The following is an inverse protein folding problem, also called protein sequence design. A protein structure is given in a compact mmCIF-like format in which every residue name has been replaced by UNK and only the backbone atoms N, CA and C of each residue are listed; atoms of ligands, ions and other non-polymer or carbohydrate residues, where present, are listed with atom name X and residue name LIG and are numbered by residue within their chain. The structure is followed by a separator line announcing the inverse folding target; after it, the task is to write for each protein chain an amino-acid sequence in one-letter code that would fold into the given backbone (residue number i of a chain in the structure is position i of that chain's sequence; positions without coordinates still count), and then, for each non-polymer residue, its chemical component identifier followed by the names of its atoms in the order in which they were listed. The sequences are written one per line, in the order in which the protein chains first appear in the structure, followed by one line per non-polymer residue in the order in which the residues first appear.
data_IF_456429486868
#
_entry.id   IF_456429486868
#
_cell.length_a   1.000
_cell.length_b   1.000
_cell.length_c   1.000
_cell.angle_alpha   90.00
_cell.angle_beta   90.00
_cell.angle_gamma   90.00
#
_symmetry.space_group_name_H-M   'P 1'
#
loop_
_entity.id
_entity.type
_entity.pdbx_description
1 polymer ?
#
# COMPACT_ATOMS: atom_id res chain seq x y z
N UNK A 1 35.73 29.01 26.64
CA UNK A 1 35.52 27.46 27.01
C UNK A 1 33.66 26.95 27.15
N UNK A 2 33.15 27.36 27.87
CA UNK A 2 31.76 27.40 28.26
C UNK A 2 30.49 27.89 27.11
N UNK A 3 30.65 28.72 26.61
CA UNK A 3 30.38 29.33 25.22
C UNK A 3 30.31 27.97 24.26
N UNK A 4 31.30 27.42 24.18
CA UNK A 4 31.62 26.53 22.88
C UNK A 4 30.49 25.29 23.34
N UNK A 5 30.97 25.13 24.49
CA UNK A 5 30.00 23.92 25.03
C UNK A 5 28.24 23.80 24.62
N UNK A 6 27.87 24.79 25.32
CA UNK A 6 26.39 25.57 24.89
C UNK A 6 26.08 25.11 23.00
N UNK A 7 27.14 25.67 22.60
CA UNK A 7 26.91 25.57 20.93
C UNK A 7 26.37 24.33 20.80
N UNK A 8 27.35 23.21 21.59
CA UNK A 8 27.80 21.33 21.17
C UNK A 8 26.58 21.13 21.61
N UNK A 9 26.06 21.19 22.52
CA UNK A 9 24.55 20.48 23.32
C UNK A 9 23.40 21.33 22.81
N UNK A 10 23.31 22.12 22.14
CA UNK A 10 22.34 23.03 20.69
C UNK A 10 22.26 21.85 19.81
N UNK A 11 23.46 21.65 19.14
CA UNK A 11 23.79 21.24 17.73
C UNK A 11 23.41 19.24 18.29
N UNK A 12 23.38 18.80 19.19
CA UNK A 12 22.79 17.54 19.11
C UNK A 12 21.78 17.48 19.86
N UNK A 13 21.43 18.48 20.38
CA UNK A 13 19.91 18.51 20.52
C UNK A 13 18.89 18.98 19.33
N UNK A 14 19.64 19.69 18.71
CA UNK A 14 18.83 19.95 17.40
C UNK A 14 19.20 18.62 16.49
N UNK A 15 20.03 18.56 16.22
CA UNK A 15 20.23 16.79 15.63
C UNK A 15 19.13 15.29 16.19
N UNK A 16 19.00 15.84 17.59
CA UNK A 16 18.12 14.69 17.83
C UNK A 16 17.13 14.84 17.75
N UNK A 17 16.28 16.28 17.65
CA UNK A 17 15.22 16.45 17.12
C UNK A 17 14.68 16.42 15.68
N UNK A 18 15.87 17.18 14.91
CA UNK A 18 15.66 16.75 13.49
C UNK A 18 15.50 15.39 13.37
N UNK A 19 16.47 14.19 13.85
CA UNK A 19 16.28 13.00 13.83
C UNK A 19 15.46 12.37 13.96
N UNK A 20 14.50 12.82 15.11
CA UNK A 20 13.39 12.67 15.87
C UNK A 20 11.92 13.05 14.62
N UNK A 21 12.53 14.05 13.88
CA UNK A 21 11.61 14.74 13.52
C UNK A 21 11.74 13.78 12.02
N UNK A 22 12.79 13.45 11.17
CA UNK A 22 12.65 12.74 9.81
C UNK A 22 12.48 11.47 10.24
N UNK A 23 12.62 10.70 11.66
CA UNK A 23 11.99 9.69 11.65
C UNK A 23 10.36 9.99 11.88
N UNK A 24 9.61 10.56 12.42
CA UNK A 24 8.24 10.94 13.13
C UNK A 24 7.27 11.64 12.12
N UNK A 25 7.91 11.82 10.10
CA UNK A 25 7.34 12.39 9.44
C UNK A 25 6.11 11.56 9.23
N UNK A 26 4.71 11.56 9.85
CA UNK A 26 4.11 12.54 10.34
C UNK A 26 3.12 11.96 11.22
N UNK A 27 3.64 12.33 12.59
CA UNK A 27 3.00 12.14 13.75
C UNK A 27 1.69 12.63 14.00
N UNK A 28 0.21 11.94 13.45
CA UNK A 28 -0.82 12.76 14.24
C UNK A 28 -1.44 12.30 15.11
N UNK A 29 -0.89 13.28 16.61
CA UNK A 29 -1.52 12.49 17.62
C UNK A 29 -1.39 11.23 18.06
N UNK A 30 0.08 11.28 18.11
CA UNK A 30 0.69 10.11 18.42
C UNK A 30 1.05 8.67 17.79
N UNK A 31 0.32 8.74 16.62
CA UNK A 31 -0.42 7.61 15.26
C UNK A 31 1.16 8.37 14.28
N UNK A 32 1.46 7.08 14.00
CA UNK A 32 3.12 7.06 13.24
C UNK A 32 2.87 5.45 12.56
N UNK A 33 3.30 5.84 11.19
CA UNK A 33 3.30 4.78 10.19
C UNK A 33 5.06 4.14 9.94
N UNK A 34 5.37 3.41 10.79
CA UNK A 34 7.05 3.00 10.88
C UNK A 34 7.40 2.67 9.36
N UNK A 35 8.64 3.86 9.20
CA UNK A 35 9.29 3.37 8.02
C UNK A 35 9.92 2.33 7.77
N UNK A 36 10.05 1.39 8.29
CA UNK A 36 11.08 0.27 8.58
C UNK A 36 9.95 -0.64 8.52
N UNK A 37 8.95 -0.95 9.11
CA UNK A 37 7.95 -2.11 8.79
C UNK A 37 6.88 -1.96 8.61
N UNK A 38 6.49 -0.75 8.15
CA UNK A 38 5.12 -0.31 7.46
C UNK A 38 4.10 -0.14 8.58
N UNK A 39 4.73 -0.55 9.74
CA UNK A 39 3.43 -0.65 10.91
C UNK A 39 2.80 0.31 11.26
N UNK A 40 1.21 0.39 11.07
CA UNK A 40 0.90 1.55 12.35
C UNK A 40 0.85 1.53 13.68
N UNK A 41 1.16 2.64 14.33
CA UNK A 41 1.68 2.45 15.69
C UNK A 41 0.77 3.58 16.33
N UNK A 42 0.35 3.36 17.73
CA UNK A 42 -0.20 3.82 18.50
C UNK A 42 1.14 4.17 19.63
N UNK A 43 2.34 5.61 19.47
CA UNK A 43 2.88 5.60 20.17
C UNK A 43 2.71 6.12 21.37
N UNK A 44 1.64 6.61 21.82
CA UNK A 44 0.83 6.89 23.36
C UNK A 44 0.62 5.87 23.99
N UNK A 45 0.44 4.44 23.74
CA UNK A 45 0.50 3.20 24.67
C UNK A 45 1.43 2.78 23.71
N UNK A 46 2.20 2.41 23.29
CA UNK A 46 2.88 2.03 22.63
C UNK A 46 2.75 0.41 21.83
N UNK A 47 1.45 0.32 21.13
CA UNK A 47 1.01 -0.66 20.38
C UNK A 47 0.88 -0.59 19.05
N UNK A 48 0.65 -1.21 18.69
CA UNK A 48 0.55 -1.84 17.10
C UNK A 48 -0.90 -1.75 16.73
N UNK A 49 -1.42 -0.80 16.03
CA UNK A 49 -2.53 -1.01 15.60
C UNK A 49 -2.80 -1.97 14.17
N UNK A 50 -2.19 -1.96 13.41
CA UNK A 50 -1.87 -2.92 12.23
C UNK A 50 -0.35 -2.86 11.59
N UNK A 51 -0.30 -4.37 11.15
CA UNK A 51 1.16 -4.70 11.14
C UNK A 51 2.00 -4.27 9.68
N UNK A 52 1.12 -3.59 8.61
CA UNK A 52 1.23 -3.61 7.45
C UNK A 52 0.51 -2.44 6.64
N UNK A 53 0.69 -1.26 6.28
CA UNK A 53 -0.05 -0.01 5.72
C UNK A 53 0.07 0.08 4.19
N UNK A 54 -1.14 0.06 3.83
CA UNK A 54 -1.68 0.63 2.50
C UNK A 54 -1.69 1.64 2.38
N UNK A 55 -2.93 2.20 3.39
CA UNK A 55 -3.56 3.37 2.93
C UNK A 55 -3.70 3.97 4.49
N UNK A 56 -3.57 5.49 4.35
CA UNK A 56 -4.14 5.88 6.08
C UNK A 56 -5.22 6.95 5.27
N UNK A 57 -5.96 7.93 6.29
CA UNK A 57 -6.54 8.84 6.61
C UNK A 57 -6.87 9.52 7.95
N UNK A 58 -6.18 10.32 8.63
CA UNK A 58 -6.27 10.73 9.76
C UNK A 58 -7.59 12.22 9.73
N UNK A 59 -8.01 12.21 10.93
CA UNK A 59 -9.31 12.92 10.99
C UNK A 59 -8.33 13.32 12.70
N UNK A 60 -9.32 14.47 13.03
CA UNK A 60 -9.07 14.98 14.37
C UNK A 60 -9.40 13.84 15.25
N UNK A 61 -10.64 13.38 15.64
CA UNK A 61 -10.46 12.41 16.57
C UNK A 61 -10.26 10.76 16.13
N UNK A 62 -10.41 10.66 15.00
CA UNK A 62 -10.10 9.28 14.39
C UNK A 62 -9.27 8.99 13.07
N UNK A 63 -8.53 7.58 13.03
CA UNK A 63 -7.39 7.24 11.89
C UNK A 63 -7.85 5.96 11.50
N UNK A 64 -7.77 6.06 9.65
CA UNK A 64 -8.53 5.49 9.06
C UNK A 64 -7.50 4.23 7.91
N UNK A 65 -7.40 3.54 8.17
CA UNK A 65 -6.19 2.63 7.29
C UNK A 65 -7.08 1.16 6.54
N UNK A 66 -6.07 1.10 5.32
CA UNK A 66 -6.29 -0.08 5.00
C UNK A 66 -4.76 -0.68 5.53
N UNK A 67 -4.58 -2.19 5.86
CA UNK A 67 -3.42 -2.98 6.04
C UNK A 67 -3.87 -4.31 5.30
N UNK A 68 -2.70 -5.34 5.08
CA UNK A 68 -2.70 -6.46 4.69
C UNK A 68 -3.65 -7.57 5.84
N UNK A 69 -4.05 -6.64 7.34
CA UNK A 69 -5.08 -7.71 8.16
C UNK A 69 -6.21 -7.04 8.57
N UNK A 70 -6.86 -6.15 7.07
CA UNK A 70 -8.01 -5.27 6.92
C UNK A 70 -8.21 -3.77 6.52
N UNK A 71 -9.59 -3.85 7.07
CA UNK A 71 -9.62 -2.01 6.76
C UNK A 71 -10.41 -1.52 7.92
N UNK A 72 -10.03 -0.25 8.54
CA UNK A 72 -10.22 0.06 10.33
C UNK A 72 -10.26 1.50 10.05
N UNK A 73 -10.73 1.88 11.40
CA UNK A 73 -11.10 2.70 11.90
C UNK A 73 -10.77 2.49 13.45
N UNK A 74 -9.38 3.72 13.43
CA UNK A 74 -9.12 3.46 15.39
C UNK A 74 -9.70 4.81 16.05
N UNK A 75 -10.21 4.68 17.14
CA UNK A 75 -10.38 6.03 18.09
C UNK A 75 -9.04 6.12 18.57
N UNK A 76 -8.46 7.31 18.79
CA UNK A 76 -7.05 7.87 19.20
C UNK A 76 -7.22 8.01 20.59
N UNK A 77 -8.37 8.63 21.33
CA UNK A 77 -8.64 9.30 22.60
C UNK A 77 -8.94 7.69 23.31
N UNK A 78 -10.35 6.92 22.53
CA UNK A 78 -10.33 5.43 23.50
C UNK A 78 -9.42 4.62 23.37
N UNK A 79 -8.48 4.53 22.49
CA UNK A 79 -7.81 3.47 21.99
C UNK A 79 -8.41 2.32 21.63
N UNK A 80 -9.74 2.52 20.87
CA UNK A 80 -10.46 1.43 20.03
C UNK A 80 -10.55 1.12 18.74
N UNK A 81 -10.14 0.00 18.16
CA UNK A 81 -9.89 0.01 16.87
C UNK A 81 -11.71 -0.88 16.19
N UNK A 82 -12.31 -0.50 15.34
CA UNK A 82 -13.58 -1.03 14.56
C UNK A 82 -12.42 -1.49 13.43
N UNK A 83 -12.64 -2.59 12.81
CA UNK A 83 -11.79 -3.21 11.88
C UNK A 83 -12.65 -4.89 11.08
N UNK A 84 -12.68 -4.34 9.77
CA UNK A 84 -13.20 -5.50 9.17
C UNK A 84 -11.42 -6.28 9.05
N UNK A 85 -11.89 -7.35 9.39
CA UNK A 85 -10.74 -8.20 8.94
C UNK A 85 -10.66 -8.97 7.47
N UNK A 86 -9.69 -9.19 6.90
CA UNK A 86 -9.87 -9.61 5.68
C UNK A 86 -8.02 -9.90 5.58
N UNK A 87 -7.66 -11.43 5.05
CA UNK A 87 -6.16 -11.36 4.43
C UNK A 87 -6.20 -10.89 3.26
N UNK A 88 -5.29 -10.28 3.11
CA UNK A 88 -4.51 -10.05 1.70
C UNK A 88 -3.71 -10.88 0.86
N UNK A 89 -4.23 -11.67 0.30
CA UNK A 89 -3.50 -12.83 -0.66
C UNK A 89 -2.52 -12.33 -1.44
N UNK A 90 -1.50 -13.03 -1.80
CA UNK A 90 -0.67 -13.12 -3.02
C UNK A 90 0.57 -12.32 -2.12
N UNK A 91 1.09 -12.62 -0.94
CA UNK A 91 1.97 -12.20 0.29
C UNK A 91 2.62 -13.12 0.83
N UNK A 92 3.49 -13.80 0.66
CA UNK A 92 4.10 -15.47 0.81
C UNK A 92 4.36 -15.51 2.20
N UNK A 93 4.08 -14.01 3.02
CA UNK A 93 4.34 -14.10 4.21
C UNK A 93 3.28 -14.94 5.49
N UNK A 94 2.33 -15.26 4.65
CA UNK A 94 1.13 -15.80 5.24
C UNK A 94 0.22 -14.72 6.29
N UNK A 95 -0.99 -15.48 6.91
CA UNK A 95 -1.66 -14.29 7.15
C UNK A 95 -1.72 -13.55 8.19
N UNK A 96 -1.68 -12.47 8.58
CA UNK A 96 -0.57 -11.21 9.89
C UNK A 96 -2.31 -11.22 10.31
N UNK A 97 -2.23 -12.01 11.62
CA UNK A 97 -3.21 -11.50 12.55
C UNK A 97 -3.27 -10.40 13.73
N UNK A 98 -3.94 -10.09 13.86
CA UNK A 98 -4.67 -8.95 14.72
C UNK A 98 -4.24 -9.48 16.35
N UNK A 99 -3.67 -10.63 16.28
CA UNK A 99 -4.02 -11.37 17.59
C UNK A 99 -3.20 -11.01 18.76
N UNK A 100 -3.97 -9.92 19.98
CA UNK A 100 -3.54 -9.33 20.91
C UNK A 100 -3.77 -9.33 21.90
N UNK A 101 -3.52 -11.09 23.02
CA UNK A 101 -4.13 -11.20 24.14
C UNK A 101 -3.78 -10.64 25.53
N UNK A 102 -3.01 -8.97 24.98
CA UNK A 102 -2.96 -8.49 26.56
C UNK A 102 -2.86 -6.73 25.78
N UNK A 103 -3.51 -6.85 24.26
CA UNK A 103 -3.35 -5.17 24.14
C UNK A 103 -4.30 -4.08 24.97
N UNK A 104 -3.97 -3.02 24.87
CA UNK A 104 -4.49 -1.94 25.56
C UNK A 104 -5.69 -1.40 24.17
N UNK A 105 -5.79 -1.77 23.63
CA UNK A 105 -6.34 -1.70 22.38
C UNK A 105 -7.92 -2.19 22.27
N UNK A 106 -9.20 -1.65 22.53
CA UNK A 106 -10.26 -2.62 22.51
C UNK A 106 -10.69 -2.50 20.91
N UNK A 107 -10.60 -3.77 20.63
CA UNK A 107 -10.49 -4.11 19.41
C UNK A 107 -12.05 -4.83 18.82
N UNK A 108 -12.97 -3.96 17.79
CA UNK A 108 -14.42 -3.91 17.82
C UNK A 108 -14.17 -4.89 16.06
N UNK A 109 -14.35 -6.39 16.12
CA UNK A 109 -14.74 -6.71 14.91
C UNK A 109 -15.76 -6.49 14.24
N UNK A 110 -16.14 -5.93 12.75
CA UNK A 110 -16.80 -5.99 12.04
C UNK A 110 -16.67 -7.56 10.97
N UNK A 111 -18.11 -7.63 10.61
CA UNK A 111 -18.35 -8.84 9.96
C UNK A 111 -18.18 -8.01 8.24
N UNK A 112 -18.88 -7.44 8.12
CA UNK A 112 -18.99 -6.78 6.57
C UNK A 112 -18.74 -5.16 6.42
N UNK A 113 -18.53 -4.15 5.81
CA UNK A 113 -18.57 -2.68 5.23
C UNK A 113 -19.88 -1.62 5.94
N UNK A 114 -20.64 -2.73 5.78
CA UNK A 114 -22.06 -2.05 6.12
C UNK A 114 -22.20 -1.76 7.60
N UNK A 115 -21.69 -2.46 8.19
CA UNK A 115 -21.15 -2.92 10.01
C UNK A 115 -20.81 -1.21 10.51
N UNK A 116 -20.25 -0.48 9.57
CA UNK A 116 -19.58 0.79 9.91
C UNK A 116 -20.96 1.76 9.59
N UNK A 117 -20.37 3.13 10.09
CA UNK A 117 -21.02 4.34 9.93
C UNK A 117 -20.81 4.92 8.65
N UNK A 118 -21.91 5.42 8.18
CA UNK A 118 -21.90 6.66 6.41
C UNK A 118 -20.89 7.27 7.06
N UNK A 119 -20.76 7.61 7.80
CA UNK A 119 -19.56 8.68 8.14
C UNK A 119 -18.18 8.29 7.93
N UNK A 120 -17.94 6.82 8.36
CA UNK A 120 -16.75 5.67 8.56
C UNK A 120 -16.57 5.60 6.96
N UNK A 121 -17.79 5.16 6.26
CA UNK A 121 -17.14 4.79 4.70
C UNK A 121 -17.39 5.67 3.59
N UNK A 122 -17.42 6.97 4.15
CA UNK A 122 -17.36 8.60 3.07
C UNK A 122 -15.68 8.71 3.59
N UNK A 123 -14.93 8.33 4.67
CA UNK A 123 -13.54 8.54 5.43
C UNK A 123 -13.22 7.29 4.55
N UNK A 124 -13.54 6.01 4.98
CA UNK A 124 -11.98 5.12 4.04
C UNK A 124 -12.47 5.33 2.16
N UNK A 125 -13.61 5.66 1.77
CA UNK A 125 -13.27 6.62 -0.47
C UNK A 125 -12.59 7.53 0.00
N UNK A 126 -12.59 8.36 1.00
CA UNK A 126 -11.74 9.76 0.92
C UNK A 126 -10.28 9.21 1.15
N UNK A 127 -9.80 8.42 2.02
CA UNK A 127 -8.68 7.44 1.95
C UNK A 127 -7.85 6.81 1.03
N UNK A 128 -8.62 5.92 0.20
CA UNK A 128 -8.21 5.58 -1.11
C UNK A 128 -8.33 6.59 -1.92
N UNK A 129 -9.39 7.56 -2.38
CA UNK A 129 -8.46 9.11 -3.42
C UNK A 129 -7.76 9.58 -2.95
N UNK A 130 -6.89 9.70 -1.24
CA UNK A 130 -5.93 10.37 -1.09
C UNK A 130 -4.94 10.32 -2.00
N UNK A 131 -4.32 11.21 -2.80
CA UNK A 131 -3.10 10.44 -3.47
C UNK A 131 -1.98 10.91 -3.10
N UNK A 132 -1.63 11.21 -1.78
CA UNK A 132 -0.53 10.80 -0.61
C UNK A 132 0.38 9.93 -0.90
N UNK A 133 1.86 10.25 -0.74
CA UNK A 133 2.96 9.52 -1.13
C UNK A 133 2.73 8.59 -2.68
N UNK A 134 1.98 8.97 -3.52
CA UNK A 134 2.06 8.81 -4.97
C UNK A 134 0.81 7.03 -5.24
N UNK A 135 0.28 7.48 -3.76
CA UNK A 135 -1.17 6.63 -3.98
C UNK A 135 -2.45 6.97 -5.35
N UNK A 136 -2.68 5.57 -5.67
CA UNK A 136 -4.10 5.86 -6.59
C UNK A 136 -5.22 4.84 -6.89
N UNK A 137 -6.30 5.07 -6.87
CA UNK A 137 -7.24 4.79 -6.89
C UNK A 137 -8.15 4.47 -8.18
N UNK A 138 -8.20 3.28 -8.57
CA UNK A 138 -8.83 3.61 -10.17
C UNK A 138 -10.31 2.14 -10.26
N UNK A 139 -10.96 2.89 -10.77
CA UNK A 139 -12.00 2.22 -11.48
C UNK A 139 -12.92 1.97 -10.11
N UNK A 140 -12.86 2.51 -8.78
CA UNK A 140 -13.43 1.78 -7.71
C UNK A 140 -13.11 0.18 -7.03
N UNK A 141 -12.09 -0.38 -7.69
CA UNK A 141 -11.50 -1.47 -7.52
C UNK A 141 -10.37 -1.72 -7.33
N UNK A 142 -8.90 -1.02 -8.15
CA UNK A 142 -7.75 -1.15 -8.08
C UNK A 142 -7.51 -0.56 -7.52
N UNK A 143 -5.93 -0.20 -6.69
CA UNK A 143 -5.58 0.32 -5.75
C UNK A 143 -3.84 0.21 -5.94
N UNK A 144 -3.37 1.62 -6.10
CA UNK A 144 -1.54 1.79 -5.97
C UNK A 144 -1.66 1.93 -4.32
N UNK A 145 -1.07 1.38 -3.36
CA UNK A 145 -0.24 1.91 -2.67
C UNK A 145 0.27 3.06 -2.52
N UNK A 146 0.55 3.71 -1.12
CA UNK A 146 1.33 5.10 -1.36
C UNK A 146 2.34 4.69 -0.33
N UNK A 147 2.18 3.83 0.44
CA UNK A 147 3.10 3.16 1.51
C UNK A 147 3.96 1.63 0.92
N UNK A 148 3.41 1.46 0.26
CA UNK A 148 4.24 -0.13 -0.54
C UNK A 148 4.49 0.02 -1.91
N UNK A 149 5.12 -0.58 -2.90
CA UNK A 149 5.29 -0.62 -4.18
C UNK A 149 4.36 -1.77 -4.51
N UNK A 150 2.74 -2.07 -3.70
CA UNK A 150 2.06 -2.58 -4.26
C UNK A 150 1.28 -1.90 -4.56
N UNK A 151 0.45 -3.09 -5.56
CA UNK A 151 -0.71 -2.61 -6.34
C UNK A 151 -1.88 -3.63 -6.23
N UNK A 152 -3.44 -3.65 -5.90
CA UNK A 152 -4.62 -4.52 -5.54
C UNK A 152 -5.49 -4.64 -6.19
N UNK A 153 -6.15 -5.56 -5.92
CA UNK A 153 -7.49 -5.74 -6.82
C UNK A 153 -8.39 -5.86 -5.23
N UNK A 154 -9.07 -4.83 -4.42
CA UNK A 154 -9.74 -4.43 -3.42
C UNK A 154 -11.17 -5.44 -3.28
N UNK A 155 -11.42 -5.93 -4.38
CA UNK A 155 -12.71 -6.92 -4.25
C UNK A 155 -12.17 -8.36 -4.02
N UNK A 156 -10.92 -8.55 -4.77
CA UNK A 156 -10.16 -9.64 -4.31
C UNK A 156 -9.62 -10.04 -2.86
N UNK A 157 -9.29 -8.79 -2.54
CA UNK A 157 -8.45 -8.91 -1.63
C UNK A 157 -6.63 -9.03 -2.17
N UNK A 158 -6.54 -9.59 -2.98
CA UNK A 158 -5.66 -9.70 -3.70
C UNK A 158 -4.22 -8.64 -4.21
N UNK A 159 -2.78 -8.88 -3.81
CA UNK A 159 -1.84 -8.62 -4.45
C UNK A 159 -1.53 -8.71 -5.23
N UNK A 160 -1.81 -7.80 -6.61
CA UNK A 160 -1.82 -8.00 -8.28
C UNK A 160 0.11 -7.92 -8.12
N UNK A 161 0.73 -7.23 -7.80
CA UNK A 161 2.27 -7.11 -7.81
C UNK A 161 2.67 -6.01 -6.42
N UNK A 162 3.56 -6.52 -5.67
CA UNK A 162 4.37 -5.86 -4.77
C UNK A 162 6.10 -5.13 -5.15
N UNK A 163 5.77 -4.84 -6.71
CA UNK A 163 7.31 -4.97 -7.27
C UNK A 163 6.67 -3.36 -8.08
N UNK A 164 5.49 -2.63 -7.87
CA UNK A 164 5.14 -1.79 -9.02
C UNK A 164 5.99 -0.04 -8.73
N UNK A 165 6.57 -0.22 -10.11
CA UNK A 165 7.77 0.90 -10.92
C UNK A 165 7.43 2.15 -11.25
N UNK A 166 6.21 1.78 -12.06
CA UNK A 166 5.23 2.72 -12.54
C UNK A 166 4.05 2.55 -13.11
N UNK A 167 2.97 3.42 -12.47
CA UNK A 167 1.43 3.16 -13.23
C UNK A 167 0.94 4.84 -13.77
N UNK A 168 0.14 4.24 -15.39
CA UNK A 168 -0.36 5.01 -16.44
C UNK A 168 -1.69 4.41 -15.99
N UNK A 169 -2.47 5.33 -16.01
CA UNK A 169 -4.15 5.16 -15.63
C UNK A 169 -4.30 6.08 -17.62
N UNK A 170 -5.01 5.01 -18.13
CA UNK A 170 -5.56 5.30 -19.02
C UNK A 170 -7.24 5.62 -19.50
N UNK A 171 -8.29 5.68 -20.14
CA UNK A 171 -9.51 5.94 -20.26
C UNK A 171 -9.65 4.25 -20.19
N UNK A 172 -8.99 3.59 -21.04
CA UNK A 172 -9.79 2.58 -20.77
C UNK A 172 -8.99 1.21 -19.86
N UNK A 173 -7.80 1.28 -19.59
CA UNK A 173 -6.71 0.69 -19.28
C UNK A 173 -6.44 1.11 -18.00
N UNK A 174 -5.54 0.48 -17.29
CA UNK A 174 -4.26 0.47 -16.31
C UNK A 174 -3.48 -0.06 -16.89
N UNK A 175 -2.08 0.32 -17.02
CA UNK A 175 -0.72 0.11 -18.04
C UNK A 175 0.31 0.36 -16.62
N UNK A 176 0.58 -1.13 -15.69
CA UNK A 176 1.73 -0.96 -14.35
C UNK A 176 2.71 -1.28 -15.35
N UNK A 177 3.85 -0.82 -14.85
CA UNK A 177 5.90 -1.46 -15.29
C UNK A 177 5.80 -1.78 -13.35
N UNK A 178 5.88 -3.27 -13.34
CA UNK A 178 6.43 -3.84 -12.38
C UNK A 178 8.03 -4.51 -12.76
N UNK A 179 8.64 -4.35 -11.67
CA UNK A 179 10.21 -4.92 -12.50
C UNK A 179 10.47 -6.44 -13.08
N UNK A 180 9.68 -6.81 -12.85
CA UNK A 180 9.47 -8.53 -13.60
C UNK A 180 8.84 -8.20 -14.66
N UNK A 181 8.41 -7.02 -15.59
CA UNK A 181 7.45 -7.12 -16.37
C UNK A 181 6.66 -5.92 -16.62
N UNK A 182 5.36 -6.63 -17.45
CA UNK A 182 4.21 -5.53 -17.42
C UNK A 182 3.15 -5.85 -17.44
N UNK A 183 1.80 -5.54 -16.78
CA UNK A 183 0.57 -5.78 -16.23
C UNK A 183 -0.29 -4.72 -16.85
N UNK A 184 -1.30 -4.99 -17.81
CA UNK A 184 -2.04 -4.74 -18.27
C UNK A 184 -3.37 -4.71 -17.62
N UNK A 185 -4.44 -3.88 -17.24
CA UNK A 185 -5.50 -4.57 -16.87
C UNK A 185 -6.65 -3.67 -17.72
N UNK A 186 -7.61 -3.93 -18.39
CA UNK A 186 -9.08 -3.27 -18.68
C UNK A 186 -10.03 -3.16 -17.73
N UNK A 187 -9.92 -2.06 -17.67
CA UNK A 187 -11.41 -1.47 -16.54
C UNK A 187 -12.57 -2.04 -16.90
N UNK A 188 -12.96 -2.08 -18.04
CA UNK A 188 -14.77 -2.61 -18.86
C UNK A 188 -14.45 -4.21 -18.25
N UNK A 189 -13.53 -4.82 -18.68
CA UNK A 189 -14.15 -6.59 -19.01
C UNK A 189 -12.89 -7.33 -17.56
N UNK A 190 -12.64 -6.28 -16.85
CA UNK A 190 -11.19 -6.71 -16.26
C UNK A 190 -9.97 -7.95 -16.38
N UNK A 191 -10.30 -7.63 -17.72
CA UNK A 191 -9.01 -8.87 -18.28
C UNK A 191 -7.57 -8.23 -18.03
N UNK A 192 -6.55 -9.51 -17.65
CA UNK A 192 -5.72 -8.76 -17.16
C UNK A 192 -4.56 -9.53 -18.16
N UNK A 193 -3.74 -8.56 -18.99
CA UNK A 193 -2.21 -8.83 -19.51
C UNK A 193 -1.18 -9.19 -18.73
N UNK A 194 -0.49 -10.23 -18.75
CA UNK A 194 0.99 -10.21 -18.25
C UNK A 194 1.93 -10.80 -19.04
N UNK A 195 3.17 -9.71 -19.47
CA UNK A 195 3.97 -10.27 -19.74
C UNK A 195 5.46 -10.07 -18.67
N UNK A 196 5.74 -10.95 -18.75
CA UNK A 196 7.40 -10.95 -17.63
C UNK A 196 8.34 -11.70 -18.42
N UNK A 197 9.57 -10.93 -18.63
CA UNK A 197 10.63 -11.30 -18.37
C UNK A 197 11.38 -10.27 -17.98
N UNK A 198 12.84 -11.44 -17.46
CA UNK A 198 13.83 -10.88 -16.45
C UNK A 198 14.88 -9.83 -16.85
N UNK A 199 14.93 -9.82 -18.31
CA UNK A 199 15.74 -8.75 -19.49
C UNK A 199 15.30 -7.61 -18.97
N UNK A 200 13.53 -6.97 -18.75
CA UNK A 200 13.05 -6.07 -18.82
C UNK A 200 13.37 -5.07 -17.43
N UNK A 201 14.18 -5.49 -16.24
CA UNK A 201 14.62 -5.05 -15.15
C UNK A 201 15.36 -5.84 -14.37
N UNK A 202 15.70 -7.10 -14.60
CA UNK A 202 16.75 -7.84 -14.23
C UNK A 202 15.91 -8.80 -12.74
N UNK A 203 14.26 -8.65 -12.81
CA UNK A 203 13.89 -10.12 -11.73
C UNK A 203 13.03 -10.66 -12.15
N UNK A 204 13.67 -11.97 -11.60
CA UNK A 204 12.78 -13.16 -12.23
C UNK A 204 11.16 -12.90 -11.63
N UNK A 205 9.84 -13.14 -12.37
CA UNK A 205 9.07 -13.64 -12.06
C UNK A 205 8.96 -14.86 -10.65
N UNK A 206 7.72 -14.89 -9.71
CA UNK A 206 8.28 -16.10 -8.90
C UNK A 206 6.91 -16.76 -9.33
N UNK A 207 7.09 -18.20 -9.77
CA UNK A 207 5.84 -18.99 -10.42
C UNK A 207 4.76 -19.10 -9.27
N UNK A 208 4.78 -18.87 -7.78
CA UNK A 208 3.80 -18.49 -7.23
C UNK A 208 2.91 -17.46 -7.49
N UNK A 209 3.38 -16.40 -8.25
CA UNK A 209 2.99 -15.10 -8.61
C UNK A 209 1.55 -15.52 -9.89
N UNK A 210 2.19 -16.31 -10.65
CA UNK A 210 1.39 -16.26 -11.97
C UNK A 210 0.21 -17.51 -11.26
N UNK A 211 0.40 -18.26 -10.86
CA UNK A 211 -0.15 -19.46 -10.46
C UNK A 211 -1.65 -19.07 -9.48
N UNK A 212 -1.27 -17.99 -8.22
CA UNK A 212 -2.06 -17.08 -7.86
C UNK A 212 -2.75 -16.51 -8.56
N UNK A 213 -2.49 -15.66 -10.00
CA UNK A 213 -3.27 -14.78 -10.95
C UNK A 213 -3.79 -15.70 -11.61
N UNK A 214 -3.22 -16.99 -12.07
CA UNK A 214 -3.86 -17.96 -12.67
C UNK A 214 -5.43 -18.85 -12.26
N UNK A 215 -4.99 -19.08 -10.68
CA UNK A 215 -6.18 -19.31 -10.19
C UNK A 215 -7.31 -18.38 -9.97
N UNK A 216 -7.33 -17.01 -9.84
CA UNK A 216 -8.00 -16.20 -9.27
C UNK A 216 -8.77 -15.46 -10.56
N UNK A 217 -7.65 -15.26 -11.50
CA UNK A 217 -8.42 -14.55 -13.02
C UNK A 217 -8.92 -15.58 -14.00
N UNK A 218 -8.37 -16.85 -13.91
CA UNK A 218 -8.44 -18.24 -14.99
C UNK A 218 -8.55 -17.18 -16.40
N UNK A 219 -9.98 -17.37 -16.74
CA UNK A 219 -10.04 -16.87 -18.47
C UNK A 219 -9.67 -15.36 -18.50
N UNK A 220 -9.71 -14.53 -17.63
CA UNK A 220 -9.60 -13.43 -17.47
C UNK A 220 -7.93 -12.97 -17.31
N UNK A 221 -7.14 -14.17 -16.90
CA UNK A 221 -5.73 -13.95 -17.05
C UNK A 221 -4.76 -14.44 -18.63
N UNK A 222 -4.33 -13.41 -19.05
CA UNK A 222 -3.63 -13.89 -20.37
C UNK A 222 -2.55 -13.58 -20.25
N UNK A 223 -1.76 -15.04 -20.36
CA UNK A 223 -0.36 -14.39 -20.18
C UNK A 223 0.68 -14.59 -21.61
N UNK A 224 0.95 -13.13 -21.97
CA UNK A 224 2.21 -13.17 -23.11
C UNK A 224 3.30 -13.83 -23.18
N UNK A 225 3.45 -14.71 -24.14
CA UNK A 225 4.81 -14.74 -24.56
C UNK A 225 5.52 -13.76 -25.22
N UNK A 226 5.57 -12.59 -26.06
CA UNK A 226 6.34 -12.25 -26.63
C UNK A 226 5.44 -10.20 -26.61
N UNK A 227 7.22 -9.35 -25.93
CA UNK A 227 6.13 -8.11 -25.89
C UNK A 227 5.46 -7.48 -27.10
N UNK A 228 5.85 -7.82 -28.20
CA UNK A 228 5.19 -7.65 -29.43
C UNK A 228 3.64 -8.19 -29.47
N UNK A 229 3.36 -8.45 -28.65
CA UNK A 229 1.75 -9.06 -28.84
C UNK A 229 0.97 -7.94 -27.52
N UNK A 230 1.49 -7.12 -27.08
CA UNK A 230 1.33 -5.79 -26.41
C UNK A 230 0.69 -4.78 -27.10
N UNK A 231 -0.56 -4.22 -27.80
CA UNK A 231 -0.54 -3.15 -28.33
C UNK A 231 0.50 -1.95 -28.44
N UNK A 232 0.69 -1.72 -29.80
CA UNK A 232 1.80 -0.50 -30.00
C UNK A 232 1.84 0.58 -28.92
N UNK A 233 0.83 1.38 -28.80
CA UNK A 233 0.52 2.16 -27.93
C UNK A 233 0.92 2.31 -26.54
N UNK A 234 0.38 0.87 -25.47
CA UNK A 234 0.51 0.65 -24.51
C UNK A 234 1.78 0.22 -24.46
N UNK A 235 2.10 -0.67 -25.27
CA UNK A 235 3.73 -0.58 -25.25
C UNK A 235 4.94 0.28 -25.15
N UNK A 236 4.34 0.57 -25.82
CA UNK A 236 5.09 2.15 -25.88
C UNK A 236 5.62 3.42 -24.43
N UNK A 237 3.85 3.20 -23.86
CA UNK A 237 4.01 3.49 -22.53
C UNK A 237 4.66 3.30 -21.87
N UNK A 238 4.19 1.58 -21.50
CA UNK A 238 5.12 0.65 -20.67
C UNK A 238 6.61 0.74 -20.43
N UNK A 239 7.42 0.91 -21.58
CA UNK A 239 8.48 1.18 -21.95
C UNK A 239 8.97 2.66 -21.41
N UNK A 240 8.36 3.55 -21.72
CA UNK A 240 8.31 5.04 -21.02
C UNK A 240 8.78 5.05 -19.53
N UNK A 241 7.71 3.92 -19.02
CA UNK A 241 7.62 3.84 -17.41
C UNK A 241 8.60 2.93 -16.93
N UNK A 242 9.10 2.28 -17.84
CA UNK A 242 10.75 1.36 -17.38
C UNK A 242 11.54 2.25 -17.53
N UNK A 243 12.09 3.09 -18.30
CA UNK A 243 13.25 3.83 -18.43
C UNK A 243 12.77 4.87 -17.47
N UNK A 244 11.69 5.47 -17.53
CA UNK A 244 12.09 6.32 -16.31
C UNK A 244 12.41 5.77 -14.89
N UNK A 245 12.11 4.85 -14.62
CA UNK A 245 12.69 4.01 -13.29
C UNK A 245 13.93 3.91 -13.96
N UNK A 246 14.65 3.24 -14.59
CA UNK A 246 16.31 2.77 -14.81
C UNK A 246 16.76 4.06 -15.14
N UNK A 247 16.30 5.14 -15.33
CA UNK A 247 17.26 6.52 -15.24
C UNK A 247 17.38 7.04 -14.17
N UNK A 248 16.67 6.86 -13.07
CA UNK A 248 16.72 7.06 -11.68
C UNK A 248 17.42 6.41 -11.02
N UNK A 249 18.36 5.23 -10.98
CA UNK A 249 19.34 4.23 -10.38
C UNK A 249 20.78 4.59 -10.77
#
# INVERSE_FOLDING_TARGET
MKKAYIFIVIAIVSLGIAIYHHYHQVAHNNIVVSTQSHELVDTSIDESISNRILAVYPTESYYYYLGYDGIGRYDIKNHILDVLEFEVYGDESGPFKTYHPKSKIVVNRKNKLSDFSKEDLDNFEKMLMNSEHGAQYFNKRWYRSGYEATFLDLDNHLIITNDVRGVKDTPTKILIFNVSGFIIIDKETNDMQVYFDESIAGKKVKDSAISILKYMYGEHLIVLNSIDQIEENERNILLQLRDQYISKK
#
